data_IF_705281969303
#
_entry.id   IF_705281969303
#
_cell.length_a   1.000
_cell.length_b   1.000
_cell.length_c   1.000
_cell.angle_alpha   90.00
_cell.angle_beta   90.00
_cell.angle_gamma   90.00
#
_symmetry.space_group_name_H-M   'P 1'
#
loop_
_entity.id
_entity.type
_entity.pdbx_description
1 polymer ?
#
# COMPACT_ATOMS: atom_id res chain seq x y z
N UNK A 1 28.72 29.29 -24.73
CA UNK A 1 27.91 29.97 -24.51
C UNK A 1 26.68 29.57 -23.85
N UNK A 2 26.29 29.06 -22.91
CA UNK A 2 25.42 28.98 -22.07
C UNK A 2 24.21 29.66 -22.18
N UNK A 3 23.00 28.72 -22.43
CA UNK A 3 21.80 29.53 -22.20
C UNK A 3 21.55 30.71 -21.46
N UNK A 4 22.25 30.73 -20.19
CA UNK A 4 22.24 32.29 -19.33
C UNK A 4 22.46 33.23 -19.91
N UNK A 5 23.75 33.21 -20.85
CA UNK A 5 24.44 33.93 -21.36
C UNK A 5 23.70 34.48 -22.57
N UNK A 6 23.66 33.78 -23.44
CA UNK A 6 22.26 33.92 -24.68
C UNK A 6 20.75 34.17 -24.02
N UNK A 7 20.70 34.56 -23.02
CA UNK A 7 19.31 35.25 -22.37
C UNK A 7 19.78 36.77 -21.68
N UNK A 8 20.94 36.74 -21.20
CA UNK A 8 21.24 37.81 -21.06
C UNK A 8 21.72 38.69 -22.26
N UNK A 9 22.57 38.44 -23.29
CA UNK A 9 22.25 39.31 -24.44
C UNK A 9 20.91 39.24 -24.95
N UNK A 10 19.85 38.72 -25.26
CA UNK A 10 18.95 39.09 -25.83
C UNK A 10 17.82 39.79 -24.97
N UNK A 11 17.74 39.96 -23.39
CA UNK A 11 17.04 40.71 -22.49
C UNK A 11 18.18 42.13 -22.76
N UNK A 12 19.46 42.29 -23.45
CA UNK A 12 20.11 43.44 -22.91
C UNK A 12 20.10 44.70 -24.26
N UNK A 13 20.12 43.64 -25.35
CA UNK A 13 19.61 43.76 -27.02
C UNK A 13 18.40 44.29 -27.48
N UNK A 14 18.10 45.65 -27.57
CA UNK A 14 17.29 45.93 -28.39
C UNK A 14 16.89 45.31 -29.83
N UNK A 15 16.64 44.05 -30.01
CA UNK A 15 16.42 43.67 -31.57
C UNK A 15 15.12 44.71 -32.23
N UNK A 16 15.45 45.64 -33.29
CA UNK A 16 14.96 45.97 -34.65
C UNK A 16 13.80 45.33 -35.32
N UNK A 17 14.03 43.86 -35.90
CA UNK A 17 13.73 42.74 -36.41
C UNK A 17 13.57 41.49 -35.45
N UNK A 18 12.33 40.38 -36.06
CA UNK A 18 12.12 39.30 -35.97
C UNK A 18 13.62 38.35 -36.65
N UNK A 19 14.34 39.58 -37.99
CA UNK A 19 15.02 38.86 -38.67
C UNK A 19 16.64 38.93 -37.56
N UNK A 20 16.78 39.85 -37.13
CA UNK A 20 18.01 40.24 -36.30
C UNK A 20 18.19 39.12 -35.13
N UNK A 21 16.84 39.19 -34.36
CA UNK A 21 16.72 38.00 -33.10
C UNK A 21 17.23 37.04 -33.62
N UNK A 22 16.57 36.24 -34.93
CA UNK A 22 16.80 34.94 -35.49
C UNK A 22 18.35 34.80 -35.81
N UNK A 23 18.92 35.57 -36.37
CA UNK A 23 20.32 35.50 -36.99
C UNK A 23 20.90 35.44 -35.49
N UNK A 24 20.52 36.08 -34.65
CA UNK A 24 21.65 36.01 -33.22
C UNK A 24 21.79 34.82 -32.98
N UNK A 25 20.06 34.35 -32.34
CA UNK A 25 19.85 32.45 -32.06
C UNK A 25 20.95 31.84 -32.80
N UNK A 26 20.41 31.64 -33.91
CA UNK A 26 21.16 30.80 -35.15
C UNK A 26 22.48 30.47 -34.91
N UNK A 27 23.37 32.28 -34.71
CA UNK A 27 24.80 32.07 -34.39
C UNK A 27 25.22 31.38 -33.23
N UNK A 28 24.32 31.23 -32.20
CA UNK A 28 24.49 30.86 -30.81
C UNK A 28 24.22 28.97 -31.48
N UNK A 29 23.28 28.25 -31.79
CA UNK A 29 23.17 27.30 -32.28
C UNK A 29 24.15 26.21 -33.05
N UNK A 30 24.83 27.14 -33.98
CA UNK A 30 26.17 26.66 -34.17
C UNK A 30 27.35 26.41 -33.57
N UNK A 31 27.33 26.49 -32.24
CA UNK A 31 27.73 26.16 -31.30
C UNK A 31 27.77 24.70 -30.63
N UNK A 32 28.90 24.06 -30.67
CA UNK A 32 28.73 22.44 -29.77
C UNK A 32 28.03 22.74 -28.35
N UNK A 33 28.74 23.99 -27.64
CA UNK A 33 28.54 23.96 -26.28
C UNK A 33 27.16 24.15 -26.35
N UNK A 34 26.30 25.12 -27.12
CA UNK A 34 25.04 25.22 -26.91
C UNK A 34 24.15 24.14 -27.10
N UNK A 35 24.37 23.10 -27.90
CA UNK A 35 23.47 21.79 -28.11
C UNK A 35 23.95 21.08 -26.82
N UNK A 36 25.15 21.31 -26.44
CA UNK A 36 25.25 20.56 -24.93
C UNK A 36 24.59 20.86 -23.74
N UNK A 37 24.41 22.55 -23.96
CA UNK A 37 23.78 22.79 -22.44
C UNK A 37 22.11 22.70 -22.89
N UNK A 38 21.40 23.12 -23.99
CA UNK A 38 20.37 22.82 -24.43
C UNK A 38 19.68 21.10 -23.98
N UNK A 39 20.79 20.15 -24.33
CA UNK A 39 20.69 19.19 -23.91
C UNK A 39 20.38 18.48 -22.78
N UNK A 40 21.02 19.79 -21.94
CA UNK A 40 22.14 18.79 -20.50
C UNK A 40 20.81 20.62 -19.40
N UNK A 41 20.49 21.33 -19.77
CA UNK A 41 19.58 22.54 -19.50
C UNK A 41 19.93 23.37 -17.78
N UNK A 42 19.73 24.52 -18.32
CA UNK A 42 19.83 25.16 -17.64
C UNK A 42 18.16 25.82 -17.22
N UNK A 43 16.89 24.98 -16.94
CA UNK A 43 15.73 25.45 -17.26
C UNK A 43 15.05 26.57 -16.42
N UNK A 44 15.97 26.98 -15.48
CA UNK A 44 15.48 28.09 -14.91
C UNK A 44 15.74 29.29 -15.77
N UNK A 45 16.76 29.46 -16.49
CA UNK A 45 16.30 30.65 -17.86
C UNK A 45 16.10 30.31 -18.73
N UNK A 46 14.98 29.73 -18.84
CA UNK A 46 14.10 29.62 -20.07
C UNK A 46 12.82 30.06 -19.17
N UNK A 47 12.58 28.80 -18.24
CA UNK A 47 11.31 29.76 -17.68
C UNK A 47 11.30 31.29 -16.87
N UNK A 48 12.24 31.91 -17.32
CA UNK A 48 12.54 33.51 -16.85
C UNK A 48 12.53 34.03 -17.63
N UNK A 49 12.80 33.45 -18.82
CA UNK A 49 11.94 34.65 -20.18
C UNK A 49 10.26 34.85 -19.73
N UNK A 50 10.09 35.70 -20.54
CA UNK A 50 8.70 36.26 -20.56
C UNK A 50 8.29 35.72 -21.67
N UNK A 51 6.84 34.90 -21.46
CA UNK A 51 6.09 33.94 -22.62
C UNK A 51 6.23 34.48 -23.96
N UNK A 52 6.37 35.15 -24.56
CA UNK A 52 6.56 36.16 -25.72
C UNK A 52 7.76 35.54 -26.21
N UNK A 53 8.89 35.44 -25.53
CA UNK A 53 10.66 35.67 -25.43
C UNK A 53 10.89 33.86 -25.39
N UNK A 54 10.31 33.21 -24.83
CA UNK A 54 9.62 31.46 -24.69
C UNK A 54 9.33 30.79 -26.00
N UNK A 55 8.28 31.50 -26.50
CA UNK A 55 7.66 31.24 -27.41
C UNK A 55 8.34 31.30 -29.00
N UNK A 56 9.56 32.82 -29.14
CA UNK A 56 10.52 32.68 -30.05
C UNK A 56 11.44 32.39 -30.36
N UNK A 57 11.92 31.87 -29.22
CA UNK A 57 13.08 31.25 -28.96
C UNK A 57 12.91 29.40 -29.17
N UNK A 58 11.60 28.62 -28.80
CA UNK A 58 11.33 27.66 -29.12
C UNK A 58 10.58 27.63 -30.62
N UNK A 59 10.11 28.67 -31.08
CA UNK A 59 9.95 28.83 -32.36
C UNK A 59 11.58 28.97 -33.41
N UNK A 60 12.50 29.24 -32.95
CA UNK A 60 13.83 29.41 -33.59
C UNK A 60 14.86 28.28 -33.34
N UNK A 61 14.98 27.98 -32.45
CA UNK A 61 15.51 26.79 -32.13
C UNK A 61 14.89 25.26 -32.66
N UNK A 62 13.65 25.00 -32.83
CA UNK A 62 13.19 24.05 -33.26
C UNK A 62 13.56 23.81 -35.01
N UNK A 63 13.46 24.89 -36.36
CA UNK A 63 13.47 25.05 -37.52
C UNK A 63 15.09 24.62 -37.81
N UNK A 64 16.08 25.72 -36.86
CA UNK A 64 17.41 25.65 -36.85
C UNK A 64 17.80 24.43 -36.41
N UNK A 65 17.80 23.62 -35.59
CA UNK A 65 18.43 22.48 -34.69
C UNK A 65 17.58 21.29 -35.82
N UNK A 66 16.98 21.80 -36.56
CA UNK A 66 16.25 20.55 -38.08
C UNK A 66 16.95 20.20 -38.86
N UNK A 67 18.23 21.84 -39.26
CA UNK A 67 19.01 21.69 -40.26
C UNK A 67 20.43 21.52 -39.60
N UNK A 68 20.85 21.74 -38.39
CA UNK A 68 21.76 20.92 -38.11
C UNK A 68 22.03 19.58 -37.76
N UNK A 69 20.52 18.86 -36.81
CA UNK A 69 20.73 17.31 -36.54
C UNK A 69 19.91 16.96 -37.03
N UNK A 70 19.06 17.12 -37.99
CA UNK A 70 17.67 16.15 -38.59
C UNK A 70 16.87 15.94 -37.88
N UNK A 71 16.71 16.75 -36.27
CA UNK A 71 15.44 16.45 -34.91
C UNK A 71 15.05 17.85 -34.91
N UNK A 72 13.62 17.82 -34.57
CA UNK A 72 13.05 18.57 -33.88
C UNK A 72 13.99 18.64 -32.46
N UNK A 73 13.32 19.92 -32.10
CA UNK A 73 13.32 20.31 -30.57
C UNK A 73 11.99 20.88 -30.00
N UNK A 74 11.16 20.46 -29.35
CA UNK A 74 9.96 21.15 -28.24
C UNK A 74 10.11 21.73 -26.86
N UNK A 75 9.77 22.29 -26.58
CA UNK A 75 9.66 22.90 -24.98
C UNK A 75 8.57 21.86 -24.26
N UNK A 76 8.83 20.94 -23.67
CA UNK A 76 7.93 20.44 -22.50
C UNK A 76 7.47 21.24 -21.34
N UNK A 77 6.35 21.26 -21.56
CA UNK A 77 5.62 22.01 -20.53
C UNK A 77 5.58 21.62 -18.86
N UNK A 78 5.25 20.20 -18.81
CA UNK A 78 5.88 19.62 -17.60
C UNK A 78 7.02 19.81 -16.33
N UNK A 79 8.03 19.40 -17.69
CA UNK A 79 9.41 19.49 -17.23
C UNK A 79 10.16 19.93 -16.87
N UNK A 80 9.53 21.74 -17.87
CA UNK A 80 10.27 23.03 -17.97
C UNK A 80 11.35 23.10 -18.79
N UNK A 81 11.61 22.70 -19.97
CA UNK A 81 12.70 21.85 -20.56
C UNK A 81 12.58 21.30 -21.94
N UNK A 82 13.65 21.73 -22.92
CA UNK A 82 13.94 21.53 -23.88
C UNK A 82 13.91 19.77 -24.13
N UNK A 83 13.64 19.47 -25.39
CA UNK A 83 13.11 17.94 -25.48
C UNK A 83 13.54 17.80 -26.91
N UNK A 84 14.38 16.50 -27.47
CA UNK A 84 14.45 16.58 -28.63
C UNK A 84 13.14 15.41 -28.95
N UNK A 85 12.51 16.38 -30.53
CA UNK A 85 10.77 16.03 -30.70
C UNK A 85 11.44 14.38 -31.28
N UNK A 86 11.44 13.07 -31.38
CA UNK A 86 11.16 11.76 -31.93
C UNK A 86 9.61 12.03 -32.24
N UNK A 87 9.52 11.64 -33.31
CA UNK A 87 7.74 11.76 -34.13
C UNK A 87 6.70 11.09 -32.64
N UNK A 88 7.02 9.78 -32.24
CA UNK A 88 6.21 9.60 -31.23
C UNK A 88 6.43 10.25 -29.35
N UNK A 89 7.31 11.13 -29.28
CA UNK A 89 7.64 11.36 -28.12
C UNK A 89 7.00 12.89 -27.79
N UNK A 90 6.20 13.50 -28.78
CA UNK A 90 5.19 14.79 -28.59
C UNK A 90 4.33 14.81 -28.50
N UNK A 91 3.34 14.90 -27.25
CA UNK A 91 1.71 15.10 -26.80
C UNK A 91 1.42 16.84 -27.09
N UNK A 92 0.15 16.87 -27.31
CA UNK A 92 -0.20 18.36 -27.22
C UNK A 92 -1.23 17.80 -26.19
N UNK A 93 -1.26 18.74 -25.31
CA UNK A 93 -2.53 18.70 -24.48
C UNK A 93 -3.53 19.60 -25.01
N UNK A 94 -4.83 20.16 -25.16
CA UNK A 94 -5.85 20.40 -25.32
C UNK A 94 -5.97 22.04 -24.52
N UNK A 95 -5.09 22.40 -23.80
CA UNK A 95 -4.91 23.65 -23.48
C UNK A 95 -3.63 24.47 -24.54
N UNK A 96 -3.25 24.07 -25.58
CA UNK A 96 -2.55 24.13 -26.03
C UNK A 96 -0.65 23.47 -26.02
N UNK A 97 -0.58 23.46 -24.85
CA UNK A 97 0.79 22.94 -24.22
C UNK A 97 1.14 21.82 -24.35
N UNK A 98 2.73 21.46 -24.88
CA UNK A 98 3.38 20.21 -25.14
C UNK A 98 4.01 19.75 -24.47
N UNK A 99 4.12 18.27 -24.32
CA UNK A 99 4.54 17.09 -23.07
C UNK A 99 5.09 16.55 -23.91
N UNK A 100 6.39 15.84 -23.10
CA UNK A 100 7.21 14.70 -23.61
C UNK A 100 6.40 13.52 -23.43
N UNK A 101 6.80 12.23 -23.85
CA UNK A 101 6.31 11.12 -23.53
C UNK A 101 6.54 10.27 -22.34
N UNK A 102 7.31 10.94 -21.92
CA UNK A 102 8.36 10.46 -20.51
C UNK A 102 7.05 11.50 -19.30
N UNK A 103 6.78 12.46 -19.18
CA UNK A 103 5.79 13.29 -18.85
C UNK A 103 4.81 12.99 -18.99
N UNK A 104 4.09 12.36 -20.01
CA UNK A 104 2.43 11.80 -20.29
C UNK A 104 2.52 10.44 -19.33
N UNK A 105 3.22 9.69 -19.98
CA UNK A 105 3.29 8.07 -19.53
C UNK A 105 3.30 7.85 -17.27
N UNK A 106 3.66 9.11 -17.25
CA UNK A 106 3.97 9.23 -15.73
C UNK A 106 3.09 10.21 -14.55
N UNK A 107 2.44 10.63 -15.37
CA UNK A 107 1.82 11.93 -15.13
C UNK A 107 0.62 12.37 -15.56
N UNK A 108 -0.01 11.86 -16.47
CA UNK A 108 -0.85 11.86 -17.74
C UNK A 108 -1.79 10.87 -17.65
N UNK A 109 -2.83 11.22 -18.55
CA UNK A 109 -3.75 10.54 -18.47
C UNK A 109 -4.87 10.57 -19.56
N UNK A 110 -5.32 9.75 -19.96
CA UNK A 110 -6.58 10.16 -21.34
C UNK A 110 -7.77 10.21 -20.68
N UNK A 111 -8.81 10.82 -20.59
CA UNK A 111 -10.05 10.59 -20.36
C UNK A 111 -11.08 9.77 -21.18
N UNK A 112 -11.45 8.39 -20.23
CA UNK A 112 -11.87 7.75 -21.14
C UNK A 112 -13.56 7.88 -21.49
N UNK A 113 -14.02 9.01 -21.37
CA UNK A 113 -15.12 10.03 -21.85
C UNK A 113 -14.85 10.74 -22.92
N UNK A 114 -14.05 11.73 -22.41
CA UNK A 114 -14.20 12.97 -23.93
C UNK A 114 -12.74 12.53 -24.34
N UNK A 115 -11.99 11.55 -24.36
CA UNK A 115 -10.46 11.19 -24.87
C UNK A 115 -9.57 12.82 -24.76
N UNK A 116 -9.77 13.53 -23.81
CA UNK A 116 -8.60 14.92 -23.59
C UNK A 116 -7.48 14.43 -22.58
N UNK A 117 -6.48 14.66 -22.69
CA UNK A 117 -5.14 14.29 -21.94
C UNK A 117 -5.11 15.04 -21.00
N UNK A 118 -5.36 14.59 -19.56
CA UNK A 118 -5.29 15.69 -18.09
C UNK A 118 -4.13 15.54 -17.22
N UNK A 119 -3.96 15.99 -16.16
CA UNK A 119 -2.93 15.86 -15.67
C UNK A 119 -3.30 14.49 -14.03
N UNK A 120 -2.39 13.61 -13.02
CA UNK A 120 -2.78 12.27 -13.27
C UNK A 120 -3.40 12.80 -11.57
N UNK A 121 -2.65 14.06 -11.51
CA UNK A 121 -3.75 15.22 -10.24
C UNK A 121 -5.13 14.72 -9.88
N UNK A 122 -5.77 15.35 -11.45
CA UNK A 122 -7.06 15.35 -11.70
C UNK A 122 -7.77 13.79 -11.79
N UNK A 123 -7.32 13.14 -11.63
CA UNK A 123 -7.64 11.97 -12.14
C UNK A 123 -8.59 11.24 -11.34
N UNK A 124 -9.76 11.48 -11.33
CA UNK A 124 -11.29 11.13 -10.98
C UNK A 124 -11.58 9.13 -10.84
N UNK A 125 -11.75 8.66 -9.90
CA UNK A 125 -12.70 6.88 -10.68
C UNK A 125 -14.23 6.90 -10.36
N UNK A 126 -15.05 6.40 -10.89
CA UNK A 126 -15.90 5.92 -10.08
C UNK A 126 -16.21 4.31 -9.45
N UNK A 127 -17.00 3.96 -9.07
CA UNK A 127 -16.99 2.97 -8.21
C UNK A 127 -17.69 1.89 -9.12
N UNK A 128 -18.83 2.46 -10.33
CA UNK A 128 -19.47 1.51 -10.70
C UNK A 128 -18.28 1.08 -12.37
N UNK A 129 -17.43 2.15 -12.83
CA UNK A 129 -16.92 2.02 -13.91
C UNK A 129 -15.41 1.99 -13.91
N UNK A 130 -14.76 0.95 -14.65
CA UNK A 130 -13.09 1.08 -14.11
C UNK A 130 -12.78 2.05 -15.47
N UNK A 131 -12.87 3.33 -14.93
CA UNK A 131 -13.00 4.66 -15.78
C UNK A 131 -12.07 5.65 -15.61
N UNK A 132 -11.38 6.38 -16.22
CA UNK A 132 -10.44 7.28 -15.75
C UNK A 132 -10.90 8.91 -16.17
N UNK A 133 -11.91 9.31 -15.24
CA UNK A 133 -12.44 11.12 -15.49
C UNK A 133 -11.22 12.11 -15.87
N UNK A 134 -11.43 13.13 -16.14
CA UNK A 134 -10.55 14.37 -16.03
C UNK A 134 -12.26 15.29 -14.93
N UNK A 135 -11.61 16.02 -13.90
CA UNK A 135 -12.32 16.94 -13.61
C UNK A 135 -13.46 17.60 -13.64
N UNK A 136 -13.84 17.65 -14.84
CA UNK A 136 -14.87 18.30 -15.82
C UNK A 136 -16.15 16.70 -16.24
N UNK A 137 -15.79 15.65 -16.31
CA UNK A 137 -16.32 14.68 -16.92
C UNK A 137 -16.96 13.86 -15.77
N UNK A 138 -15.97 13.96 -14.69
CA UNK A 138 -16.14 13.35 -13.38
C UNK A 138 -17.62 14.13 -12.41
N UNK A 139 -17.53 15.59 -12.79
CA UNK A 139 -18.41 16.61 -12.06
C UNK A 139 -20.04 16.34 -13.03
N UNK A 140 -19.97 16.12 -14.18
CA UNK A 140 -20.83 15.96 -15.37
C UNK A 140 -21.46 14.71 -15.14
N UNK A 141 -20.84 13.41 -15.14
CA UNK A 141 -21.87 12.51 -15.23
C UNK A 141 -21.55 11.67 -14.06
N UNK A 142 -20.54 11.52 -13.29
CA UNK A 142 -20.61 10.57 -11.92
C UNK A 142 -21.55 11.41 -10.75
N UNK A 143 -22.64 9.93 -9.94
CA UNK A 143 -23.28 10.18 -9.35
C UNK A 143 -23.13 9.97 -7.74
N UNK A 144 -23.44 10.22 -6.65
CA UNK A 144 -22.67 9.22 -5.79
C UNK A 144 -24.34 8.92 -5.22
N UNK A 145 -24.13 7.51 -4.73
CA UNK A 145 -25.77 7.25 -3.80
C UNK A 145 -25.38 7.18 -2.10
N UNK A 146 -25.95 7.91 -2.01
CA UNK A 146 -25.82 7.87 -0.56
C UNK A 146 -26.36 6.91 0.52
N UNK A 147 -26.81 5.50 0.09
CA UNK A 147 -27.30 4.99 0.91
C UNK A 147 -26.31 3.50 0.19
N UNK A 148 -25.76 3.26 -0.92
CA UNK A 148 -24.40 2.87 -0.79
C UNK A 148 -22.95 2.67 -0.71
N UNK A 149 -23.10 4.24 -0.33
CA UNK A 149 -21.66 5.18 -0.17
C UNK A 149 -20.77 4.92 -1.30
N UNK A 150 -21.16 4.97 -2.70
CA UNK A 150 -21.03 4.75 -4.01
C UNK A 150 -21.13 5.61 -4.90
N UNK A 151 -19.73 6.01 -5.71
CA UNK A 151 -20.12 6.77 -6.85
C UNK A 151 -20.48 5.76 -8.31
N UNK A 152 -21.25 5.90 -9.41
CA UNK A 152 -21.45 5.33 -10.14
C UNK A 152 -21.73 6.53 -11.57
N UNK A 153 -21.46 6.02 -12.63
CA UNK A 153 -21.09 7.14 -14.34
C UNK A 153 -23.14 7.14 -14.30
N UNK A 154 -23.67 8.21 -14.69
CA UNK A 154 -24.93 8.25 -15.30
C UNK A 154 -25.65 7.41 -16.01
N UNK A 155 -25.01 6.53 -16.67
CA UNK A 155 -25.42 5.69 -17.41
C UNK A 155 -25.96 4.31 -16.77
N UNK A 156 -25.05 4.13 -15.39
CA UNK A 156 -25.35 3.09 -15.03
C UNK A 156 -26.03 3.26 -13.72
N UNK A 157 -27.20 2.22 -13.53
CA UNK A 157 -27.99 2.25 -12.47
C UNK A 157 -27.42 2.21 -11.28
N UNK A 158 -27.89 2.93 -10.29
CA UNK A 158 -27.58 2.59 -8.84
C UNK A 158 -28.02 0.99 -8.20
N UNK A 159 -27.33 -0.04 -7.84
CA UNK A 159 -28.02 -1.24 -7.53
C UNK A 159 -28.14 -1.49 -6.58
N UNK A 160 -28.00 -0.39 -5.44
CA UNK A 160 -28.21 -0.32 -4.10
C UNK A 160 -29.53 -0.99 -3.77
N UNK A 161 -30.66 -1.51 -4.81
CA UNK A 161 -31.91 -1.85 -4.48
C UNK A 161 -32.14 -3.40 -4.73
N UNK A 162 -30.78 -4.15 -4.56
CA UNK A 162 -30.62 -5.18 -4.94
C UNK A 162 -30.59 -6.33 -3.62
N UNK A 163 -31.60 -7.11 -3.31
CA UNK A 163 -31.21 -7.95 -2.10
C UNK A 163 -29.71 -8.69 -2.35
N UNK A 164 -29.26 -9.06 -3.15
CA UNK A 164 -27.87 -9.88 -2.95
C UNK A 164 -26.89 -8.73 -2.45
N UNK A 165 -27.19 -7.48 -3.00
CA UNK A 165 -26.23 -6.21 -2.41
C UNK A 165 -25.82 -6.21 -0.79
N UNK A 166 -26.78 -6.32 -0.01
CA UNK A 166 -27.15 -6.24 1.03
C UNK A 166 -26.02 -6.88 2.18
N UNK A 167 -25.61 -7.72 1.72
CA UNK A 167 -24.15 -8.23 2.03
C UNK A 167 -22.80 -7.57 2.58
N UNK A 168 -22.82 -7.42 1.23
CA UNK A 168 -21.92 -6.35 0.81
C UNK A 168 -21.63 -4.81 1.11
N UNK A 169 -21.28 -4.00 2.20
CA UNK A 169 -21.47 -2.72 2.85
C UNK A 169 -20.72 -1.91 2.48
N UNK A 170 -20.78 -0.32 2.38
CA UNK A 170 -19.98 0.84 2.64
C UNK A 170 -18.68 0.66 3.25
N UNK A 171 -17.58 1.05 2.33
CA UNK A 171 -16.53 1.21 2.72
C UNK A 171 -16.31 1.63 4.69
N UNK A 172 -17.53 2.54 4.99
CA UNK A 172 -17.56 3.68 6.05
C UNK A 172 -18.75 2.75 7.02
N UNK A 173 -18.97 1.75 6.53
CA UNK A 173 -20.06 0.82 7.57
C UNK A 173 -19.27 -0.08 8.42
N UNK A 174 -19.37 0.27 10.09
CA UNK A 174 -18.67 -0.04 10.70
C UNK A 174 -19.62 -1.79 11.62
N UNK A 175 -18.69 -2.42 12.23
CA UNK A 175 -19.10 -3.71 12.67
C UNK A 175 -20.06 -3.27 13.60
N UNK A 176 -21.49 -3.93 14.39
CA UNK A 176 -21.53 -4.12 15.82
C UNK A 176 -20.38 -4.68 16.58
N UNK A 177 -20.00 -4.19 17.40
CA UNK A 177 -18.89 -4.30 18.56
C UNK A 177 -19.51 -5.11 19.34
N UNK A 178 -19.10 -6.31 19.24
CA UNK A 178 -19.24 -7.84 20.17
C UNK A 178 -18.11 -8.08 20.36
N UNK A 179 -17.84 -8.84 21.51
CA UNK A 179 -16.60 -9.02 22.18
C UNK A 179 -16.59 -10.39 22.45
N UNK A 180 -16.19 -11.69 22.28
CA UNK A 180 -16.29 -12.87 22.05
C UNK A 180 -14.93 -13.53 23.05
N UNK A 181 -14.92 -14.26 23.82
CA UNK A 181 -13.97 -15.53 24.25
C UNK A 181 -14.70 -15.76 25.89
N UNK A 182 -13.25 -15.59 26.63
CA UNK A 182 -13.22 -15.82 28.03
C UNK A 182 -13.44 -14.50 28.50
N UNK A 183 -13.91 -14.43 29.43
CA UNK A 183 -14.74 -13.31 30.68
C UNK A 183 -12.97 -12.63 31.08
N UNK A 184 -11.82 -13.36 31.22
CA UNK A 184 -10.63 -13.40 32.15
C UNK A 184 -9.70 -12.94 30.67
N UNK A 185 -10.14 -12.58 29.45
CA UNK A 185 -9.40 -12.30 28.24
C UNK A 185 -9.32 -10.38 28.42
N UNK A 186 -7.75 -10.68 28.35
CA UNK A 186 -7.14 -9.11 28.39
C UNK A 186 -7.15 -8.07 26.70
N UNK A 187 -6.70 -8.78 26.04
CA UNK A 187 -6.43 -8.87 24.76
C UNK A 187 -7.20 -9.35 23.87
N UNK A 188 -8.11 -8.35 23.03
CA UNK A 188 -8.78 -8.73 22.26
C UNK A 188 -8.31 -8.30 20.60
N UNK A 189 -8.59 -9.20 19.75
CA UNK A 189 -8.57 -8.99 18.08
C UNK A 189 -9.79 -8.89 17.28
N UNK A 190 -9.18 -7.89 16.36
CA UNK A 190 -10.01 -7.75 15.44
C UNK A 190 -9.23 -7.52 14.21
N UNK A 191 -10.07 -8.21 13.09
CA UNK A 191 -8.79 -8.38 11.76
C UNK A 191 -10.02 -7.68 10.80
N UNK A 192 -9.17 -7.31 9.44
CA UNK A 192 -9.53 -7.28 8.11
C UNK A 192 -8.94 -7.97 7.28
N UNK A 193 -9.47 -8.59 6.55
CA UNK A 193 -8.88 -9.18 5.07
C UNK A 193 -9.42 -8.93 3.79
N UNK A 194 -8.15 -8.45 3.38
CA UNK A 194 -8.17 -8.04 1.99
C UNK A 194 -8.26 -9.18 1.17
N UNK A 195 -9.62 -9.41 -0.21
CA UNK A 195 -9.19 -10.53 -0.94
C UNK A 195 -10.11 -10.29 -2.09
N UNK A 196 -9.74 -10.87 -3.45
CA UNK A 196 -10.48 -10.80 -4.88
C UNK A 196 -10.94 -12.38 -4.90
N UNK A 197 -12.52 -12.11 -5.28
CA UNK A 197 -13.11 -13.19 -5.58
C UNK A 197 -11.67 -13.59 -7.16
N UNK A 198 -12.09 -15.21 -7.47
CA UNK A 198 -11.80 -15.35 -9.03
C UNK A 198 -12.84 -14.87 -10.27
N UNK A 199 -12.26 -14.81 -11.57
CA UNK A 199 -13.14 -14.18 -12.54
C UNK A 199 -14.85 -14.87 -12.79
N UNK A 200 -14.85 -16.10 -12.46
CA UNK A 200 -15.70 -17.02 -13.06
C UNK A 200 -16.68 -17.08 -11.57
N UNK A 201 -16.56 -16.52 -10.72
CA UNK A 201 -17.37 -16.32 -9.31
C UNK A 201 -18.06 -14.92 -9.51
N UNK A 202 -18.75 -14.85 -8.54
CA UNK A 202 -19.87 -13.61 -8.13
C UNK A 202 -18.93 -13.27 -7.11
N UNK A 203 -19.05 -12.27 -6.58
CA UNK A 203 -18.25 -11.10 -5.74
C UNK A 203 -19.37 -11.59 -4.28
N UNK A 204 -20.95 -11.04 -4.82
CA UNK A 204 -22.10 -11.35 -3.97
C UNK A 204 -22.32 -12.36 -2.81
N UNK A 205 -21.65 -13.72 -4.24
CA UNK A 205 -22.31 -15.07 -4.08
C UNK A 205 -21.50 -15.72 -2.90
N UNK A 206 -19.97 -15.08 -2.79
CA UNK A 206 -18.89 -15.45 -1.78
C UNK A 206 -19.45 -14.54 -0.75
N UNK A 207 -19.33 -13.34 -0.50
CA UNK A 207 -19.62 -12.62 0.19
C UNK A 207 -21.01 -13.50 1.35
N UNK A 208 -21.98 -13.23 0.42
CA UNK A 208 -23.01 -14.61 1.43
C UNK A 208 -22.85 -15.78 1.89
N UNK A 209 -21.85 -16.54 1.25
CA UNK A 209 -21.56 -17.76 1.73
C UNK A 209 -20.38 -17.30 2.86
N UNK A 210 -19.85 -16.41 2.99
CA UNK A 210 -18.65 -16.22 3.93
C UNK A 210 -19.53 -15.74 5.19
N UNK A 211 -20.49 -14.41 4.66
CA UNK A 211 -21.17 -14.36 6.01
C UNK A 211 -21.87 -15.40 6.47
N UNK A 212 -22.67 -16.28 6.08
CA UNK A 212 -23.07 -17.45 6.23
C UNK A 212 -22.62 -18.26 7.37
N UNK A 213 -20.80 -18.64 7.30
CA UNK A 213 -19.75 -18.95 8.59
C UNK A 213 -19.64 -18.19 9.82
N UNK A 214 -20.32 -17.07 9.60
CA UNK A 214 -19.76 -16.82 11.06
C UNK A 214 -21.22 -15.92 11.79
N UNK A 215 -22.07 -15.45 10.63
CA UNK A 215 -23.08 -14.71 11.18
C UNK A 215 -24.82 -15.60 11.48
N UNK A 216 -24.53 -16.15 12.40
CA UNK A 216 -25.48 -16.98 13.43
C UNK A 216 -26.49 -16.83 14.23
N UNK A 217 -27.21 -17.10 14.81
CA UNK A 217 -27.95 -16.44 15.98
C UNK A 217 -28.47 -14.39 16.17
N UNK A 218 -28.49 -14.36 14.60
CA UNK A 218 -28.16 -13.01 14.77
C UNK A 218 -27.72 -12.00 15.15
N UNK A 219 -26.24 -12.38 15.52
CA UNK A 219 -25.08 -11.56 15.88
C UNK A 219 -24.30 -11.56 14.21
N UNK A 220 -23.99 -10.44 13.86
CA UNK A 220 -23.12 -10.04 12.76
C UNK A 220 -21.85 -9.86 13.12
N UNK A 221 -20.77 -11.09 13.15
CA UNK A 221 -19.75 -11.55 13.51
C UNK A 221 -18.84 -11.04 12.57
N UNK A 222 -18.93 -10.70 11.41
CA UNK A 222 -18.17 -10.30 10.29
C UNK A 222 -18.74 -9.42 9.68
N UNK A 223 -18.61 -8.54 9.06
CA UNK A 223 -19.06 -7.36 7.83
C UNK A 223 -17.70 -7.45 6.78
N UNK A 224 -18.43 -7.72 5.46
CA UNK A 224 -17.81 -7.78 4.29
C UNK A 224 -18.29 -6.39 3.39
N UNK A 225 -17.15 -5.47 2.88
CA UNK A 225 -17.06 -4.08 2.88
C UNK A 225 -16.39 -3.47 1.56
N UNK A 226 -16.60 -3.22 0.87
CA UNK A 226 -16.12 -2.21 -0.19
C UNK A 226 -14.64 -1.51 0.31
N UNK A 227 -13.32 -1.84 -0.58
CA UNK A 227 -12.18 -1.28 0.13
C UNK A 227 -11.77 -0.19 -1.38
N UNK A 228 -11.85 0.73 -1.61
CA UNK A 228 -11.37 1.40 -2.76
C UNK A 228 -9.98 1.36 -3.11
N UNK A 229 -8.97 0.83 -2.56
CA UNK A 229 -7.51 0.20 -2.39
C UNK A 229 -8.06 -1.60 -3.50
N UNK A 230 -8.91 -2.11 -3.79
CA UNK A 230 -8.63 -3.47 -4.38
C UNK A 230 -10.07 -3.14 -5.66
N UNK A 231 -9.69 -4.11 -6.16
CA UNK A 231 -10.19 -3.86 -7.64
C UNK A 231 -11.71 -3.97 -7.49
N UNK A 232 -12.46 -2.62 -8.24
CA UNK A 232 -13.41 -2.54 -7.98
C UNK A 232 -14.75 -3.39 -8.30
N UNK A 233 -14.80 -4.84 -9.26
CA UNK A 233 -15.38 -5.77 -9.30
C UNK A 233 -15.60 -6.97 -8.42
N UNK A 234 -13.88 -7.31 -8.04
CA UNK A 234 -13.85 -8.12 -7.35
C UNK A 234 -13.45 -8.21 -6.00
N UNK A 235 -12.89 -6.96 -5.74
CA UNK A 235 -12.41 -6.80 -4.36
C UNK A 235 -13.16 -6.50 -3.44
N UNK A 236 -12.98 -7.31 -2.27
CA UNK A 236 -13.48 -6.97 -0.99
C UNK A 236 -13.35 -6.62 0.43
N UNK A 237 -13.14 -6.44 1.34
CA UNK A 237 -12.67 -6.53 2.78
C UNK A 237 -13.29 -7.10 3.12
N UNK A 238 -13.00 -7.83 4.61
CA UNK A 238 -13.86 -8.77 5.38
C UNK A 238 -12.81 -8.21 6.57
N UNK A 239 -13.76 -7.43 6.82
CA UNK A 239 -13.97 -7.03 9.06
C UNK A 239 -14.35 -8.12 9.91
N UNK A 240 -13.74 -8.63 11.12
CA UNK A 240 -14.32 -9.50 12.39
C UNK A 240 -14.64 -8.42 13.44
N UNK A 241 -15.50 -9.11 13.79
CA UNK A 241 -15.70 -8.10 15.38
C UNK A 241 -14.56 -8.87 16.43
N UNK A 242 -14.69 -8.39 17.63
CA UNK A 242 -13.25 -8.70 18.58
C UNK A 242 -13.40 -10.07 19.31
N UNK A 243 -12.66 -10.66 19.42
CA UNK A 243 -12.49 -12.27 20.13
C UNK A 243 -11.37 -12.02 20.65
N UNK A 244 -11.39 -12.99 22.02
CA UNK A 244 -10.35 -13.38 22.36
C UNK A 244 -9.04 -14.24 21.52
N UNK A 245 -8.14 -14.50 21.99
CA UNK A 245 -6.82 -15.17 21.01
C UNK A 245 -7.24 -16.46 20.96
N UNK A 246 -7.83 -17.46 22.29
CA UNK A 246 -7.93 -18.07 22.43
C UNK A 246 -8.90 -18.85 21.32
N UNK A 247 -10.70 -17.87 21.23
CA UNK A 247 -11.34 -18.06 20.56
C UNK A 247 -11.19 -17.82 18.90
N UNK A 248 -10.32 -16.94 18.69
CA UNK A 248 -9.93 -17.10 17.20
C UNK A 248 -9.19 -18.53 17.27
N UNK A 249 -8.31 -19.14 17.90
CA UNK A 249 -7.81 -20.19 17.33
C UNK A 249 -8.74 -21.57 17.61
N UNK A 250 -9.50 -21.50 18.35
CA UNK A 250 -9.87 -22.62 18.42
C UNK A 250 -11.87 -22.78 18.33
N UNK A 251 -12.09 -21.52 17.65
CA UNK A 251 -14.27 -21.42 17.45
C UNK A 251 -13.78 -20.61 16.16
N UNK A 252 -13.81 -19.09 16.14
CA UNK A 252 -14.22 -18.47 15.04
C UNK A 252 -13.91 -18.76 13.73
N UNK A 253 -12.58 -18.69 13.19
CA UNK A 253 -12.33 -19.01 12.01
C UNK A 253 -12.59 -20.90 11.47
N UNK A 254 -13.03 -22.15 12.07
CA UNK A 254 -13.25 -22.71 11.85
C UNK A 254 -14.10 -23.21 10.88
N UNK A 255 -15.10 -22.89 10.34
CA UNK A 255 -16.04 -22.80 9.58
C UNK A 255 -15.61 -22.32 8.41
N UNK A 256 -15.13 -21.22 8.55
CA UNK A 256 -14.12 -20.35 7.26
C UNK A 256 -13.17 -21.67 6.54
N UNK A 257 -12.48 -21.70 7.18
CA UNK A 257 -10.67 -22.81 7.28
C UNK A 257 -11.97 -24.20 6.40
N UNK A 258 -12.76 -24.86 6.82
CA UNK A 258 -13.07 -25.96 6.28
C UNK A 258 -14.23 -25.62 5.09
N UNK A 259 -14.86 -24.37 4.67
CA UNK A 259 -15.23 -23.93 3.81
C UNK A 259 -13.98 -23.80 2.54
N UNK A 260 -12.81 -24.06 2.69
CA UNK A 260 -11.30 -23.59 2.09
C UNK A 260 -11.17 -22.33 1.22
N UNK A 261 -10.94 -21.16 1.60
CA UNK A 261 -11.57 -20.13 0.74
C UNK A 261 -11.10 -19.89 0.14
N UNK A 262 -9.61 -20.12 -0.26
CA UNK A 262 -9.01 -20.10 -1.13
C UNK A 262 -9.29 -20.82 -2.90
N UNK A 263 -10.41 -21.35 -2.40
CA UNK A 263 -10.54 -22.25 -3.84
C UNK A 263 -11.99 -21.09 -4.53
N UNK A 264 -12.28 -20.14 -3.93
CA UNK A 264 -12.99 -18.82 -4.37
C UNK A 264 -12.46 -17.66 -4.36
N UNK A 265 -10.66 -17.36 -3.46
CA UNK A 265 -10.86 -16.21 -3.54
C UNK A 265 -9.24 -16.12 -3.63
N UNK A 266 -8.74 -14.98 -4.19
CA UNK A 266 -7.17 -14.56 -4.01
C UNK A 266 -6.80 -13.55 -3.23
N UNK A 267 -6.24 -14.35 -2.53
CA UNK A 267 -5.68 -13.23 -0.78
C UNK A 267 -4.64 -12.16 -0.86
N UNK A 268 -3.54 -12.58 -2.03
CA UNK A 268 -2.53 -11.46 -2.67
C UNK A 268 -2.31 -11.84 -4.31
N UNK A 269 -2.53 -10.57 -4.97
CA UNK A 269 -2.12 -10.69 -6.18
C UNK A 269 -1.47 -9.35 -6.67
N UNK A 270 -0.83 -9.35 -7.19
CA UNK A 270 0.35 -7.72 -6.83
C UNK A 270 0.74 -6.83 -6.07
N UNK A 271 0.79 -6.94 -5.23
CA UNK A 271 1.13 -6.48 -4.02
C UNK A 271 -0.42 -6.23 -3.12
N UNK A 272 -1.77 -5.72 -3.62
CA UNK A 272 -2.83 -5.31 -2.79
C UNK A 272 -3.22 -5.31 -1.98
N UNK A 273 -2.93 -7.24 -1.62
CA UNK A 273 -4.04 -6.91 -0.78
C UNK A 273 -3.44 -7.27 0.73
N UNK A 274 -3.12 -7.33 1.88
CA UNK A 274 -3.06 -7.32 3.10
C UNK A 274 -4.31 -8.11 4.07
N UNK A 275 -3.25 -8.16 5.20
CA UNK A 275 -4.39 -8.43 6.69
C UNK A 275 -3.75 -7.77 7.60
N UNK A 276 -4.54 -7.11 8.01
CA UNK A 276 -4.91 -6.39 9.10
C UNK A 276 -5.31 -6.77 10.64
N UNK A 277 -4.26 -6.48 11.76
CA UNK A 277 -5.03 -7.36 13.11
C UNK A 277 -5.13 -5.82 13.85
N UNK A 278 -6.14 -5.56 14.50
CA UNK A 278 -6.26 -4.97 15.34
C UNK A 278 -6.26 -5.22 16.96
N UNK A 279 -6.10 -4.52 17.83
CA UNK A 279 -6.19 -5.11 19.09
C UNK A 279 -6.04 -3.79 20.27
N UNK A 280 -6.83 -4.09 21.03
CA UNK A 280 -7.24 -3.04 22.12
C UNK A 280 -5.88 -2.15 22.52
N UNK A 281 -6.41 -0.65 23.31
CA UNK A 281 -5.46 0.09 22.85
C UNK A 281 -4.95 0.21 24.63
N UNK A 282 -6.28 0.34 25.33
CA UNK A 282 -6.82 0.68 27.00
C UNK A 282 -5.50 -0.35 27.62
N UNK A 283 -5.18 -1.35 27.23
CA UNK A 283 -4.60 -2.35 27.91
C UNK A 283 -3.13 -2.39 28.11
N UNK A 284 -2.79 -1.55 27.18
CA UNK A 284 -1.38 -0.52 27.47
C UNK A 284 -0.68 0.34 27.82
N UNK A 285 -0.10 0.31 28.87
CA UNK A 285 0.86 1.74 29.08
C UNK A 285 1.60 2.43 28.38
N UNK A 286 1.96 3.75 27.98
CA UNK A 286 2.41 4.64 27.32
C UNK A 286 3.56 4.12 26.70
N UNK A 287 4.61 3.59 28.12
CA UNK A 287 5.84 2.96 27.43
C UNK A 287 5.92 1.72 26.89
N UNK A 288 4.86 1.29 27.05
CA UNK A 288 4.59 -0.07 26.28
C UNK A 288 4.17 -0.16 24.97
N UNK A 289 3.30 0.87 24.77
CA UNK A 289 3.01 1.64 23.34
C UNK A 289 3.91 2.10 22.71
N UNK A 290 5.23 2.87 23.52
CA UNK A 290 6.29 3.46 22.78
C UNK A 290 7.82 1.92 22.29
N UNK A 291 7.32 0.74 23.46
CA UNK A 291 7.70 -0.22 22.78
C UNK A 291 7.46 -1.10 21.69
N UNK A 292 6.28 -1.12 21.58
CA UNK A 292 5.60 -1.80 20.66
C UNK A 292 5.96 -1.17 19.18
N UNK A 293 5.70 0.06 19.55
CA UNK A 293 6.25 1.25 18.06
C UNK A 293 7.61 0.66 17.60
N UNK A 294 8.59 1.00 18.72
CA UNK A 294 10.14 0.75 18.44
C UNK A 294 10.12 -0.55 17.59
N UNK A 295 9.66 -1.95 18.44
CA UNK A 295 9.63 -3.20 18.25
C UNK A 295 9.62 -3.22 16.45
N UNK A 296 8.29 -2.47 16.26
CA UNK A 296 7.88 -3.02 14.67
C UNK A 296 8.48 -2.35 13.66
N UNK A 297 9.44 -0.83 14.18
CA UNK A 297 10.39 -0.23 13.22
C UNK A 297 11.69 -0.28 13.48
N UNK A 298 11.93 -0.91 14.80
CA UNK A 298 13.27 -1.23 14.72
C UNK A 298 13.97 -2.16 13.61
N UNK A 299 15.68 -1.18 12.92
CA UNK A 299 15.81 -1.89 11.81
C UNK A 299 16.45 -3.19 11.60
N UNK A 300 17.14 -3.86 13.03
CA UNK A 300 16.95 -5.36 13.34
C UNK A 300 16.06 -6.13 13.60
N UNK A 301 14.91 -5.85 13.34
CA UNK A 301 13.95 -6.23 13.67
C UNK A 301 13.28 -6.66 11.99
N UNK A 302 13.45 -5.55 11.24
CA UNK A 302 12.63 -5.42 9.58
C UNK A 302 12.98 -7.09 9.18
N UNK A 303 13.74 -7.85 8.90
CA UNK A 303 14.32 -8.85 8.06
C UNK A 303 13.38 -9.52 8.62
N UNK A 304 13.43 -10.01 10.58
CA UNK A 304 12.01 -11.24 10.57
C UNK A 304 10.94 -10.92 10.41
N UNK A 305 10.56 -9.41 10.48
CA UNK A 305 9.12 -9.07 10.47
C UNK A 305 8.38 -9.16 8.78
N UNK A 306 9.27 -8.97 8.11
CA UNK A 306 9.25 -8.73 6.93
C UNK A 306 8.93 -10.56 6.42
N UNK A 307 10.19 -11.13 7.20
CA UNK A 307 10.05 -12.78 6.82
C UNK A 307 8.30 -13.25 7.63
N UNK A 308 8.72 -13.55 7.97
CA UNK A 308 6.90 -13.75 9.65
C UNK A 308 5.71 -12.94 8.19
N UNK A 309 5.83 -11.51 7.73
CA UNK A 309 4.51 -11.18 7.42
C UNK A 309 4.70 -11.76 5.91
N UNK A 310 5.41 -12.01 5.21
CA UNK A 310 5.30 -12.27 3.79
C UNK A 310 5.20 -11.26 2.96
N UNK A 311 5.68 -10.08 3.31
CA UNK A 311 5.59 -8.57 2.62
C UNK A 311 6.68 -8.04 2.65
N UNK A 312 7.14 -7.55 2.07
CA UNK A 312 8.28 -6.38 2.04
C UNK A 312 6.91 -5.20 2.41
N UNK A 313 7.53 -3.89 3.55
CA UNK A 313 7.13 -3.14 4.26
C UNK A 313 7.18 -1.85 3.33
N UNK A 314 6.74 -1.36 2.13
CA UNK A 314 6.31 -0.27 1.74
C UNK A 314 4.98 0.14 0.98
N UNK A 315 4.45 1.33 0.40
CA UNK A 315 3.27 1.71 0.04
C UNK A 315 2.28 2.03 1.20
N UNK A 316 0.99 1.32 1.57
CA UNK A 316 0.56 1.04 2.43
C UNK A 316 0.88 0.29 4.22
N UNK A 317 1.89 -0.05 4.12
CA UNK A 317 2.63 -0.63 5.33
C UNK A 317 4.15 -0.36 5.29
N UNK A 318 4.51 1.37 5.42
CA UNK A 318 6.15 1.04 5.50
C UNK A 318 6.81 0.95 7.17
N UNK A 319 7.72 0.91 7.31
CA UNK A 319 8.95 1.11 8.47
C UNK A 319 9.13 2.44 8.33
N UNK A 320 9.48 2.44 9.83
CA UNK A 320 9.85 3.96 9.69
C UNK A 320 11.11 4.13 10.87
N UNK A 321 12.20 3.73 10.02
CA UNK A 321 13.68 3.34 11.12
C UNK A 321 14.30 4.09 11.77
N UNK A 322 14.02 5.59 11.57
CA UNK A 322 14.26 6.52 12.84
C UNK A 322 13.05 7.19 13.96
N UNK A 323 11.99 5.88 14.24
CA UNK A 323 11.68 6.00 15.12
C UNK A 323 12.58 5.70 16.76
N UNK A 324 12.60 6.34 17.64
CA UNK A 324 12.89 6.15 18.96
C UNK A 324 12.05 6.23 19.87
N UNK A 325 12.33 5.55 21.10
CA UNK A 325 11.61 5.50 22.27
C UNK A 325 11.33 6.77 22.78
N UNK A 326 11.70 7.76 22.73
CA UNK A 326 11.33 8.63 23.03
C UNK A 326 10.51 9.86 22.12
N UNK A 327 10.02 9.19 20.88
CA UNK A 327 9.27 9.50 20.11
C UNK A 327 7.86 9.36 20.75
N UNK A 328 7.44 10.43 20.67
CA UNK A 328 5.68 10.24 21.18
C UNK A 328 4.22 9.63 20.10
N UNK A 329 3.99 8.80 20.91
CA UNK A 329 3.09 8.04 20.14
C UNK A 329 1.90 8.58 19.20
N UNK A 330 2.11 9.73 18.19
CA UNK A 330 1.19 10.25 17.34
C UNK A 330 0.10 9.79 16.67
N UNK A 331 -1.14 10.23 17.54
CA UNK A 331 -2.53 9.62 17.38
C UNK A 331 -3.65 9.89 15.98
N UNK A 332 -2.87 10.95 14.97
CA UNK A 332 -3.44 11.50 14.56
C UNK A 332 -2.38 12.31 13.49
N UNK A 333 -3.11 12.19 11.82
CA UNK A 333 -2.11 12.35 10.58
C UNK A 333 -2.20 11.42 10.04
N UNK A 334 -2.23 12.18 8.11
CA UNK A 334 -2.74 10.94 7.45
C UNK A 334 -1.16 10.32 7.31
N UNK A 335 -0.22 11.01 7.18
CA UNK A 335 1.05 10.06 6.72
C UNK A 335 1.33 8.86 8.03
N UNK A 336 1.04 8.41 8.95
CA UNK A 336 0.66 7.26 10.09
C UNK A 336 0.04 6.27 9.90
N UNK A 337 -0.97 6.74 9.01
CA UNK A 337 -1.93 5.36 8.76
C UNK A 337 -1.26 4.41 7.65
N UNK A 338 -0.60 4.65 7.17
CA UNK A 338 0.50 3.55 6.22
C UNK A 338 1.51 3.40 6.52
N UNK A 339 1.48 2.83 8.27
CA UNK A 339 2.41 2.45 9.04
C UNK A 339 2.45 0.70 9.23
N UNK A 340 3.38 0.25 9.52
CA UNK A 340 3.53 -1.26 9.63
C UNK A 340 2.86 -1.19 11.15
N UNK A 341 2.78 -0.43 11.79
CA UNK A 341 2.00 -0.64 12.90
C UNK A 341 1.70 1.30 12.91
N UNK A 342 0.28 1.43 12.81
CA UNK A 342 -0.67 2.09 13.17
C UNK A 342 -1.05 2.66 14.33
N UNK A 343 -1.42 3.67 14.95
CA UNK A 343 -2.18 4.68 16.31
C UNK A 343 -2.85 4.87 16.44
N UNK A 344 -3.23 5.62 15.05
CA UNK A 344 -4.45 6.89 14.78
C UNK A 344 -5.34 6.36 15.24
N UNK A 345 -6.16 4.75 15.35
CA UNK A 345 -7.35 5.25 16.22
C UNK A 345 -7.63 5.14 17.41
N UNK A 346 -7.71 5.90 18.24
CA UNK A 346 -8.29 6.43 19.67
C UNK A 346 -8.31 4.66 20.52
N UNK A 347 -9.10 3.50 19.91
CA UNK A 347 -9.92 2.70 21.02
C UNK A 347 -8.66 1.29 20.90
N UNK A 348 -8.22 1.66 19.68
CA UNK A 348 -7.27 0.20 19.08
C UNK A 348 -6.09 0.32 18.14
N UNK A 349 -4.83 -0.64 18.29
CA UNK A 349 -3.65 -0.83 17.31
C UNK A 349 -3.82 -1.55 16.54
N UNK A 350 -3.36 -1.13 15.30
CA UNK A 350 -3.27 -1.79 13.92
C UNK A 350 -2.12 -2.33 13.10
N UNK A 351 -1.68 -3.30 13.32
CA UNK A 351 -0.15 -3.92 12.66
C UNK A 351 -1.14 -4.11 11.08
N UNK A 352 -0.20 -3.66 9.96
CA UNK A 352 -0.51 -3.68 8.83
C UNK A 352 0.59 -4.50 7.59
N UNK A 353 1.34 -5.13 8.47
CA UNK A 353 2.67 -5.39 7.58
C UNK A 353 2.11 -6.67 7.18
N UNK A 354 1.11 -7.59 7.46
CA UNK A 354 1.03 -8.51 7.02
C UNK A 354 0.49 -8.70 5.38
N UNK A 355 1.15 -9.90 4.60
CA UNK A 355 0.63 -10.55 3.24
C UNK A 355 -1.01 -10.68 3.84
N UNK A 356 -1.56 -10.64 2.93
CA UNK A 356 -2.63 -11.15 2.50
C UNK A 356 -3.06 -13.11 2.51
N UNK A 357 -3.59 -13.97 3.64
CA UNK A 357 -3.19 -15.24 2.91
C UNK A 357 -4.93 -15.88 3.62
N UNK A 358 -5.10 -16.73 2.29
CA UNK A 358 -6.43 -17.56 2.95
C UNK A 358 -6.03 -19.17 3.16
N UNK A 359 -5.14 -19.60 3.89
CA UNK A 359 -4.38 -20.75 4.08
C UNK A 359 -4.24 -20.65 5.97
N UNK A 360 -4.52 -21.58 6.44
CA UNK A 360 -5.00 -21.37 7.72
C UNK A 360 -3.66 -21.52 8.94
N UNK A 361 -2.21 -21.84 8.17
CA UNK A 361 -1.03 -21.98 9.35
C UNK A 361 -0.34 -20.64 9.05
N UNK A 362 -1.06 -20.28 7.78
CA UNK A 362 0.06 -18.90 7.82
C UNK A 362 -0.64 -17.96 8.19
N UNK A 363 -2.09 -17.62 8.53
CA UNK A 363 -3.06 -16.88 8.92
C UNK A 363 -3.13 -16.69 10.09
N UNK A 364 -3.01 -18.12 11.08
CA UNK A 364 -2.56 -18.20 12.57
C UNK A 364 -1.42 -17.24 12.90
N UNK A 365 -0.21 -18.05 12.16
CA UNK A 365 1.16 -17.68 12.46
C UNK A 365 1.03 -15.94 12.72
N UNK A 366 0.07 -15.47 11.77
CA UNK A 366 0.43 -13.99 11.62
C UNK A 366 -0.44 -13.46 13.65
N UNK A 367 -1.46 -13.95 13.52
CA UNK A 367 -2.48 -13.80 14.59
C UNK A 367 -1.21 -14.10 16.15
N UNK A 368 -0.53 -14.98 16.13
CA UNK A 368 -0.35 -15.76 16.74
C UNK A 368 1.27 -14.54 17.34
N UNK A 369 1.87 -14.10 15.92
CA UNK A 369 3.33 -13.33 16.24
C UNK A 369 2.18 -12.09 16.82
N UNK A 370 1.20 -11.04 16.43
CA UNK A 370 1.14 -10.05 17.19
C UNK A 370 0.96 -10.65 18.71
N UNK A 371 0.08 -11.17 18.91
CA UNK A 371 -0.27 -11.45 20.33
C UNK A 371 0.88 -11.85 21.14
N UNK A 372 2.14 -13.23 20.61
CA UNK A 372 3.09 -13.20 21.58
C UNK A 372 3.95 -11.63 21.87
N UNK A 373 4.11 -10.55 20.59
CA UNK A 373 4.32 -10.02 20.78
C UNK A 373 4.27 -8.94 22.02
N UNK A 374 2.57 -8.83 21.90
CA UNK A 374 1.51 -7.96 22.96
C UNK A 374 2.16 -8.21 24.37
N UNK A 375 1.82 -9.66 24.41
CA UNK A 375 2.13 -10.37 25.91
C UNK A 375 3.58 -10.04 25.93
N UNK A 376 4.72 -10.27 25.63
CA UNK A 376 5.97 -9.80 25.57
C UNK A 376 6.26 -8.31 26.66
N UNK A 377 5.85 -7.82 25.28
CA UNK A 377 5.43 -6.11 25.69
C UNK A 377 4.92 -6.04 26.77
N UNK A 378 3.63 -6.69 27.19
CA UNK A 378 2.74 -6.32 28.43
C UNK A 378 3.95 -7.03 30.33
N UNK A 379 4.33 -8.00 29.86
CA UNK A 379 5.43 -8.75 30.86
C UNK A 379 6.39 -7.78 31.31
N UNK A 380 6.54 -6.63 30.96
CA UNK A 380 7.47 -5.59 31.31
C UNK A 380 7.56 -4.59 30.67
N UNK A 381 7.49 -3.78 32.41
CA UNK A 381 7.26 -1.97 31.98
C UNK A 381 8.70 -1.45 32.39
N UNK A 382 9.75 -1.69 31.56
CA UNK A 382 10.90 -1.31 31.49
C UNK A 382 10.90 -0.15 30.62
N UNK A 383 11.45 1.12 31.36
CA UNK A 383 11.27 2.42 30.91
C UNK A 383 12.39 2.97 29.58
N UNK A 384 13.15 1.66 28.91
CA UNK A 384 14.04 1.65 27.92
C UNK A 384 14.41 0.95 26.91
N UNK A 385 14.20 1.58 25.93
CA UNK A 385 14.90 1.15 24.25
C UNK A 385 15.53 -0.44 24.36
N UNK A 386 16.47 -0.61 24.93
CA UNK A 386 17.65 -0.77 24.97
C UNK A 386 17.32 -2.47 24.81
N UNK A 387 16.26 -3.16 25.31
CA UNK A 387 15.66 -4.66 24.66
C UNK A 387 14.21 -4.79 24.08
N UNK A 388 14.28 -4.07 22.82
CA UNK A 388 13.29 -4.56 22.05
C UNK A 388 13.40 -5.17 20.33
N UNK A 389 14.35 -5.56 20.51
CA UNK A 389 15.09 -6.45 18.98
C UNK A 389 14.60 -7.72 19.40
N UNK A 390 14.64 -8.34 17.97
CA UNK A 390 13.99 -9.35 17.54
C UNK A 390 15.08 -10.87 18.84
N UNK A 391 16.67 -10.49 19.40
CA UNK A 391 16.76 -11.30 19.85
C UNK A 391 15.97 -11.49 21.26
N UNK A 392 15.77 -10.23 21.75
CA UNK A 392 15.24 -10.75 23.36
C UNK A 392 13.71 -11.09 22.93
N UNK A 393 13.29 -10.64 21.67
CA UNK A 393 11.85 -11.27 21.47
C UNK A 393 11.61 -12.90 21.43
N UNK A 394 12.67 -13.33 20.88
CA UNK A 394 13.22 -14.85 21.16
C UNK A 394 13.81 -15.66 22.35
N UNK A 395 14.21 -14.43 22.82
CA UNK A 395 14.57 -15.75 24.29
C UNK A 395 13.19 -15.10 25.11
N UNK A 396 12.09 -14.00 25.11
CA UNK A 396 11.04 -14.38 25.87
C UNK A 396 10.09 -15.85 25.20
N UNK A 397 9.86 -15.89 24.03
CA UNK A 397 8.95 -16.87 23.21
C UNK A 397 9.42 -18.10 23.38
N UNK A 398 11.06 -18.26 23.44
CA UNK A 398 11.55 -19.27 23.68
C UNK A 398 11.19 -20.37 25.32
N UNK A 399 11.45 -19.36 26.22
CA UNK A 399 11.08 -19.52 27.99
C UNK A 399 9.18 -19.54 27.96
N UNK A 400 8.50 -19.08 26.87
CA UNK A 400 7.51 -19.08 26.94
C UNK A 400 6.57 -20.10 25.89
N UNK A 401 7.39 -21.11 25.42
CA UNK A 401 6.75 -22.16 24.87
C UNK A 401 5.25 -22.66 25.13
N UNK A 402 4.89 -22.75 23.85
CA UNK A 402 3.29 -23.18 24.27
C UNK A 402 2.37 -23.61 23.11
N UNK A 403 1.86 -24.73 22.87
CA UNK A 403 0.98 -25.23 21.82
C UNK A 403 0.05 -23.76 21.26
N UNK A 404 0.08 -22.66 22.08
CA UNK A 404 -1.27 -21.55 21.68
C UNK A 404 -0.11 -20.98 20.31
N UNK A 405 1.15 -20.93 20.03
CA UNK A 405 2.00 -20.35 19.06
C UNK A 405 2.78 -21.38 18.22
N UNK A 406 1.72 -22.28 18.00
CA UNK A 406 2.42 -23.57 17.17
C UNK A 406 2.75 -23.35 15.69
N UNK A 407 1.62 -22.55 15.07
CA UNK A 407 2.09 -22.09 14.04
C UNK A 407 3.46 -20.99 13.68
N UNK A 408 3.53 -19.83 14.64
CA UNK A 408 4.99 -19.63 14.73
C UNK A 408 5.56 -19.96 14.69
N UNK A 409 5.60 -21.39 15.70
CA UNK A 409 7.06 -21.60 16.14
C UNK A 409 7.44 -22.42 14.68
N UNK A 410 6.56 -23.46 13.96
CA UNK A 410 6.58 -24.31 13.25
C UNK A 410 7.50 -23.72 11.49
N UNK A 411 6.70 -22.02 11.44
CA UNK A 411 7.13 -21.49 10.70
C UNK A 411 8.53 -21.03 11.12
N UNK A 412 8.70 -20.36 12.24
CA UNK A 412 10.97 -19.97 12.35
C UNK A 412 11.71 -21.06 12.63
N UNK A 413 11.11 -22.44 12.78
CA UNK A 413 11.46 -23.94 12.72
C UNK A 413 12.18 -24.19 11.44
N UNK A 414 11.03 -23.93 10.09
CA UNK A 414 11.52 -24.14 8.69
C UNK A 414 11.83 -23.01 7.81
N UNK A 415 11.84 -22.21 9.15
CA UNK A 415 12.89 -20.71 8.34
C UNK A 415 14.65 -20.70 8.80
N UNK A 416 14.34 -21.82 9.61
CA UNK A 416 15.84 -21.98 10.66
C UNK A 416 15.98 -20.56 11.39
N UNK A 417 15.09 -20.36 12.05
CA UNK A 417 15.42 -19.14 12.72
C UNK A 417 16.26 -19.17 14.17
N UNK A 418 15.98 -20.60 14.48
CA UNK A 418 16.76 -21.15 15.53
C UNK A 418 17.78 -22.01 15.70
N UNK A 419 18.24 -22.14 14.49
CA UNK A 419 19.58 -23.30 14.07
C UNK A 419 20.31 -23.03 15.07
N UNK A 420 21.06 -21.74 15.54
CA UNK A 420 21.73 -21.41 16.06
C UNK A 420 21.98 -21.77 17.72
N UNK A 421 20.49 -22.27 17.96
CA UNK A 421 20.53 -22.79 19.51
C UNK A 421 20.59 -23.82 19.72
N UNK A 422 21.04 -24.56 18.89
CA UNK A 422 21.92 -26.24 18.72
C UNK A 422 22.40 -26.34 19.68
N UNK A 423 23.45 -25.28 19.72
CA UNK A 423 25.10 -25.18 19.88
C UNK A 423 25.41 -24.92 21.48
N UNK A 424 23.99 -23.73 21.91
CA UNK A 424 24.22 -23.41 23.12
C UNK A 424 23.68 -24.15 24.36
N UNK A 425 24.58 -25.06 25.15
CA UNK A 425 23.74 -25.90 25.98
C UNK A 425 23.23 -25.10 27.49
N UNK A 426 22.80 -24.11 27.57
CA UNK A 426 21.77 -23.61 28.32
C UNK A 426 20.63 -24.10 27.97
N UNK A 427 20.38 -23.73 26.28
CA UNK A 427 18.97 -23.66 25.65
C UNK A 427 18.86 -25.53 24.83
N UNK A 428 19.63 -26.27 25.55
CA UNK A 428 19.04 -28.10 25.24
C UNK A 428 18.03 -27.95 25.38
N UNK A 429 17.53 -28.21 26.75
CA UNK A 429 16.59 -28.30 27.01
C UNK A 429 14.81 -27.90 26.44
N UNK A 430 15.38 -26.38 26.67
CA UNK A 430 14.62 -26.10 25.77
C UNK A 430 14.37 -26.10 24.17
N UNK A 431 15.33 -26.39 23.61
CA UNK A 431 15.25 -26.82 22.33
C UNK A 431 14.54 -27.49 22.32
N UNK A 432 14.92 -28.76 22.60
CA UNK A 432 14.19 -30.07 23.08
C UNK A 432 12.76 -30.59 22.95
N UNK A 433 11.96 -29.36 23.43
CA UNK A 433 11.00 -29.47 24.06
C UNK A 433 10.22 -29.04 22.86
N UNK A 434 10.68 -27.52 22.18
CA UNK A 434 10.56 -26.96 21.05
C UNK A 434 10.35 -27.93 19.81
N UNK A 435 11.54 -28.95 19.79
CA UNK A 435 11.27 -29.77 18.46
C UNK A 435 10.56 -30.80 18.84
N UNK A 436 9.78 -31.18 20.13
CA UNK A 436 9.00 -32.05 20.21
C UNK A 436 7.40 -31.55 19.89
N UNK A 437 7.40 -30.04 19.88
CA UNK A 437 6.20 -29.57 19.65
C UNK A 437 6.24 -29.41 18.02
N UNK A 438 7.61 -29.08 17.53
CA UNK A 438 7.23 -29.13 15.96
C UNK A 438 7.14 -30.42 15.28
N UNK A 439 7.63 -31.20 15.84
CA UNK A 439 7.54 -32.73 15.46
C UNK A 439 6.13 -33.23 15.22
N UNK A 440 5.03 -32.88 16.57
CA UNK A 440 4.01 -33.13 16.96
C UNK A 440 2.76 -32.68 15.77
N UNK A 441 3.31 -30.96 15.81
CA UNK A 441 2.72 -30.16 14.86
C UNK A 441 2.72 -30.79 13.57
N UNK A 442 3.55 -31.09 12.78
CA UNK A 442 4.09 -31.94 11.34
C UNK A 442 3.35 -32.79 11.27
N UNK A 443 3.20 -33.83 12.22
CA UNK A 443 2.23 -34.81 12.28
C UNK A 443 0.41 -34.74 12.59
N UNK A 444 0.41 -33.53 13.26
CA UNK A 444 -1.44 -33.38 13.01
C UNK A 444 -1.92 -32.68 11.93
N UNK A 445 -0.65 -32.06 11.44
CA UNK A 445 -1.17 -30.78 10.28
C UNK A 445 -0.55 -31.33 8.85
N UNK A 446 -0.49 -32.34 8.19
CA UNK A 446 0.26 -32.66 7.13
C UNK A 446 -0.61 -32.28 5.76
N UNK A 447 -1.99 -32.78 5.85
CA UNK A 447 -2.62 -31.95 4.66
C UNK A 447 -2.50 -30.30 4.77
N UNK A 448 -2.36 -29.69 5.42
CA UNK A 448 -2.59 -28.30 5.88
C UNK A 448 -1.16 -27.66 5.43
N UNK A 449 -0.06 -28.66 5.69
CA UNK A 449 1.47 -28.34 5.83
C UNK A 449 1.62 -28.36 3.68
N UNK A 450 1.16 -29.55 3.52
CA UNK A 450 1.35 -29.34 1.87
C UNK A 450 0.78 -28.49 0.84
N UNK A 451 -0.64 -27.94 1.45
CA UNK A 451 -1.46 -27.14 0.90
C UNK A 451 -0.47 -25.70 1.18
N UNK A 452 0.07 -25.47 2.18
CA UNK A 452 0.58 -24.40 2.29
C UNK A 452 2.30 -24.24 1.23
N UNK A 453 2.59 -25.19 0.72
CA UNK A 453 3.68 -25.78 -0.49
C UNK A 453 3.62 -25.88 -1.61
N UNK A 454 2.42 -25.53 -2.22
CA UNK A 454 1.86 -25.29 -3.52
C UNK A 454 2.01 -24.19 -4.18
N UNK A 455 1.88 -23.42 -3.25
CA UNK A 455 2.03 -21.65 -4.16
C UNK A 455 3.32 -20.80 -3.95
N UNK A 456 4.55 -21.74 -3.77
CA UNK A 456 5.84 -21.13 -3.93
C UNK A 456 6.62 -20.95 -5.34
#
# INVERSE_FOLDING_TARGET
MNIREIKNEILNESFISQSELNEKILSYINDRVLSFAIKHQDNECIGSLKPNYQWCLIKLLNPSLRQITNQKIFYCDHHKELEIEDRDNVIQLANGNWICRDAYDNHYFECDVCGEIDHTDHRNRCDSRDHHYCETCYDERVRYCDDCDTSYDENDDCECDSEERNNLLPYNQRNKLYSHGSENAILFYGNEIEMQVYRDQSRYDIVEKFNECFNYDGFENIVCKHDGSLDSEKGFEMSSTNCSFEYHKETFWNDFFELNPAQYCKAYNGHNCGIHWHFNRNVFTENQLRRLNCFYNHPKNKNLIVDIAGREGYGYCQFVPSITFDDPIKTRGDDFKYRVINFNNEHTIEVRIFRSNLKKISFFRYLEFVHSVNEWIRSSDQDNAENITWEYYFDWLLKNISRKFENLFFFLDDRKHFDHLETIEEWNYIYTNFKTLITDFRNNNQEEIELESEEI
#
